data_IF_371402043553
#
_entry.id   IF_371402043553
#
_cell.length_a   1.000
_cell.length_b   1.000
_cell.length_c   1.000
_cell.angle_alpha   90.00
_cell.angle_beta   90.00
_cell.angle_gamma   90.00
#
_symmetry.space_group_name_H-M   'P 1'
#
loop_
_entity.id
_entity.type
_entity.pdbx_description
1 polymer ?
#
# COMPACT_ATOMS: atom_id res chain seq x y z
N UNK A 1 9.02 4.15 17.74
CA UNK A 1 7.98 3.59 16.69
C UNK A 1 7.82 4.68 15.38
N UNK A 2 7.97 4.76 14.32
CA UNK A 2 7.61 5.56 13.36
C UNK A 2 5.94 5.68 13.64
N UNK A 3 5.25 6.72 13.64
CA UNK A 3 3.99 6.55 13.52
C UNK A 3 3.64 6.46 11.78
N UNK A 4 2.75 5.97 11.95
CA UNK A 4 1.92 5.74 9.83
C UNK A 4 0.53 6.76 10.03
N UNK A 5 0.33 7.48 8.76
CA UNK A 5 -0.43 8.42 8.56
C UNK A 5 -1.03 7.63 7.10
N UNK A 6 -2.58 7.52 7.67
CA UNK A 6 -3.25 7.39 6.39
C UNK A 6 -3.97 8.48 5.49
N UNK A 7 -3.63 8.72 3.98
CA UNK A 7 -4.47 9.76 3.60
C UNK A 7 -5.73 9.06 3.34
N UNK A 8 -6.31 10.35 2.90
CA UNK A 8 -7.88 9.95 2.46
C UNK A 8 -7.98 9.31 1.52
N UNK A 9 -7.17 9.51 0.08
CA UNK A 9 -6.66 8.20 -0.72
C UNK A 9 -6.20 6.88 -0.62
N UNK A 10 -5.35 6.40 0.27
CA UNK A 10 -5.22 5.63 0.82
C UNK A 10 -5.91 4.83 1.39
N UNK A 11 -7.06 5.37 2.22
CA UNK A 11 -8.43 4.84 2.59
C UNK A 11 -9.05 4.32 1.70
N UNK A 12 -9.47 4.82 0.68
CA UNK A 12 -10.24 4.37 -0.54
C UNK A 12 -10.04 3.25 -1.52
N UNK A 13 -8.90 3.83 -1.63
CA UNK A 13 -7.71 2.66 -1.90
C UNK A 13 -8.08 1.00 -1.86
N UNK A 14 -7.59 1.63 -0.64
CA UNK A 14 -7.85 0.28 0.62
C UNK A 14 -9.15 -0.48 0.18
N UNK A 15 -10.23 0.37 0.68
CA UNK A 15 -11.38 -0.45 0.64
C UNK A 15 -11.84 -0.68 -0.65
N UNK A 16 -11.70 -0.19 -2.08
CA UNK A 16 -11.95 -0.23 -3.27
C UNK A 16 -11.37 -1.80 -3.64
N UNK A 17 -9.48 -1.88 -2.70
CA UNK A 17 -8.87 -3.08 -3.21
C UNK A 17 -10.01 -4.38 -2.33
N UNK A 18 -10.01 -4.42 -1.23
CA UNK A 18 -11.16 -5.28 -0.59
C UNK A 18 -12.22 -5.50 -1.58
N UNK A 19 -13.65 -4.25 -1.51
CA UNK A 19 -14.32 -4.87 -2.96
C UNK A 19 -13.75 -5.32 -4.14
N UNK A 20 -13.03 -5.23 -4.92
CA UNK A 20 -12.17 -5.68 -5.98
C UNK A 20 -11.89 -7.11 -5.37
N UNK A 21 -11.04 -7.66 -4.59
CA UNK A 21 -11.34 -8.75 -4.13
C UNK A 21 -12.10 -10.10 -3.52
N UNK A 22 -13.14 -9.40 -3.49
CA UNK A 22 -14.69 -10.21 -2.76
C UNK A 22 -15.34 -10.23 -4.42
N UNK A 23 -15.09 -9.06 -5.30
CA UNK A 23 -15.79 -9.98 -6.50
C UNK A 23 -14.99 -10.60 -7.56
N UNK A 24 -13.65 -10.22 -7.24
CA UNK A 24 -12.61 -11.07 -8.43
C UNK A 24 -12.27 -12.35 -7.86
N UNK A 25 -11.97 -12.41 -6.31
CA UNK A 25 -11.04 -13.44 -5.82
C UNK A 25 -11.94 -13.83 -4.51
N UNK A 26 -11.41 -15.05 -3.76
CA UNK A 26 -12.29 -15.54 -2.83
C UNK A 26 -11.70 -14.76 -1.66
N UNK A 27 -12.15 -15.32 -0.88
CA UNK A 27 -12.28 -14.95 1.13
C UNK A 27 -10.47 -15.03 1.21
N UNK A 28 -9.83 -16.00 1.14
CA UNK A 28 -8.25 -16.40 1.39
C UNK A 28 -7.81 -15.27 0.89
N UNK A 29 -7.80 -14.28 -0.44
CA UNK A 29 -7.06 -13.50 -0.81
C UNK A 29 -7.47 -11.98 0.37
N UNK A 30 -8.43 -11.79 0.29
CA UNK A 30 -9.40 -10.98 0.92
C UNK A 30 -7.90 -10.85 1.93
N UNK A 31 -8.59 -12.05 2.97
CA UNK A 31 -7.59 -12.82 4.48
C UNK A 31 -6.13 -11.74 4.42
N UNK A 32 -5.26 -13.00 3.09
CA UNK A 32 -4.45 -12.59 2.84
C UNK A 32 -3.83 -11.09 2.26
N UNK A 33 -4.48 -10.09 1.94
CA UNK A 33 -4.56 -9.07 1.90
C UNK A 33 -3.98 -8.05 2.97
N UNK A 34 -5.38 -8.17 3.81
CA UNK A 34 -4.98 -7.34 5.42
C UNK A 34 -4.22 -7.82 5.87
N UNK A 35 -3.81 -9.07 5.98
CA UNK A 35 -2.92 -9.86 6.84
C UNK A 35 -1.36 -9.29 6.12
N UNK A 36 -1.19 -9.40 5.27
CA UNK A 36 0.15 -9.30 4.20
C UNK A 36 0.08 -7.60 5.18
N UNK A 37 -1.17 -6.77 4.87
CA UNK A 37 -0.72 -5.31 5.09
C UNK A 37 -0.26 -4.87 6.49
N UNK A 38 -0.95 -5.72 7.27
CA UNK A 38 -0.73 -5.33 8.53
C UNK A 38 0.90 -5.99 8.84
N UNK A 39 1.37 -7.11 8.32
CA UNK A 39 2.63 -7.54 8.33
C UNK A 39 3.67 -6.20 7.79
N UNK A 40 3.49 -5.58 6.60
CA UNK A 40 4.37 -4.96 6.46
C UNK A 40 4.04 -3.64 7.07
N UNK A 41 3.27 -2.69 7.45
CA UNK A 41 2.68 -2.02 8.21
C UNK A 41 3.51 -1.90 9.56
N UNK A 42 3.82 -2.89 10.32
CA UNK A 42 4.33 -3.27 11.34
C UNK A 42 6.17 -3.65 11.60
N UNK A 43 6.24 -4.12 9.76
CA UNK A 43 7.66 -3.68 9.49
C UNK A 43 8.08 -1.83 9.10
N UNK A 44 7.34 -1.50 8.44
CA UNK A 44 8.00 -0.33 8.37
C UNK A 44 7.88 0.77 9.70
N UNK A 45 7.01 0.50 10.43
CA UNK A 45 6.76 1.40 11.95
C UNK A 45 8.42 0.73 12.39
N UNK A 46 8.28 -0.21 12.55
CA UNK A 46 9.39 -0.63 13.17
C UNK A 46 10.98 -0.37 12.30
N UNK A 47 11.26 -0.06 11.29
CA UNK A 47 11.98 0.42 10.56
C UNK A 47 13.31 -0.50 9.97
N UNK A 48 12.61 -2.14 9.60
CA UNK A 48 12.94 -3.23 9.41
C UNK A 48 12.56 -3.97 7.74
N UNK A 49 12.24 -2.96 7.27
CA UNK A 49 11.78 -3.48 5.78
C UNK A 49 12.72 -2.29 4.75
N UNK A 50 13.76 -3.04 3.68
CA UNK A 50 14.34 -2.39 2.40
C UNK A 50 13.55 -1.90 1.81
N UNK A 51 13.53 -0.14 1.18
CA UNK A 51 12.22 0.65 0.68
C UNK A 51 13.15 0.23 -0.28
N UNK A 52 11.95 0.36 -1.95
CA UNK A 52 12.56 -0.30 -2.91
C UNK A 52 11.45 1.32 -3.84
N UNK A 53 12.92 2.21 -4.11
CA UNK A 53 12.12 4.17 -4.72
C UNK A 53 11.63 3.59 -5.81
N UNK A 54 11.09 4.84 -6.36
CA UNK A 54 9.95 5.23 -7.55
C UNK A 54 10.47 6.40 -8.15
N UNK A 55 10.10 6.55 -9.09
CA UNK A 55 10.66 7.86 -9.84
C UNK A 55 10.32 9.43 -9.24
N UNK A 56 9.74 8.99 -7.98
CA UNK A 56 8.86 10.57 -7.12
C UNK A 56 9.81 10.52 -6.39
N UNK A 57 10.18 11.57 -5.61
CA UNK A 57 10.94 11.66 -4.67
C UNK A 57 10.76 11.45 -2.90
N UNK A 58 11.45 10.47 -2.65
CA UNK A 58 10.77 10.51 -1.31
C UNK A 58 9.84 9.16 -1.08
N UNK A 59 9.50 8.97 -2.44
CA UNK A 59 8.24 7.87 -2.48
C UNK A 59 8.81 6.74 -2.56
N UNK A 60 8.22 5.71 -2.09
CA UNK A 60 8.70 3.88 -2.19
C UNK A 60 7.70 3.22 -2.62
N UNK A 61 7.95 1.80 -2.66
CA UNK A 61 7.02 1.25 -3.11
C UNK A 61 7.16 0.00 -2.51
N UNK A 62 6.29 -1.06 -2.11
CA UNK A 62 6.16 -2.42 -1.40
C UNK A 62 4.92 -3.09 -2.04
N UNK A 63 5.33 -4.43 -3.14
CA UNK A 63 4.33 -5.14 -3.66
C UNK A 63 3.60 -6.02 -2.11
N UNK A 64 2.44 -5.79 -1.75
CA UNK A 64 1.70 -6.63 -0.79
C UNK A 64 1.17 -7.97 -1.26
N UNK A 65 0.84 -8.10 -2.49
CA UNK A 65 -0.24 -9.19 -3.09
C UNK A 65 0.76 -8.18 -4.33
N UNK A 66 0.63 -9.33 -5.54
CA UNK A 66 0.91 -9.69 -7.19
C UNK A 66 0.53 -8.33 -7.76
N UNK A 67 -1.20 -8.22 -7.32
CA UNK A 67 -2.52 -7.12 -7.68
C UNK A 67 -2.07 -6.20 -7.42
N UNK A 68 -1.32 -5.92 -6.02
CA UNK A 68 -1.94 -4.27 -5.02
C UNK A 68 -0.15 -4.06 -4.91
N UNK A 69 0.20 -3.14 -5.04
CA UNK A 69 1.53 -2.05 -4.56
C UNK A 69 1.26 -1.19 -3.44
N UNK A 70 1.93 -0.60 -2.73
CA UNK A 70 1.73 0.36 -1.64
C UNK A 70 2.78 1.22 -2.27
N UNK A 71 2.56 2.23 -2.41
CA UNK A 71 2.99 3.53 -2.51
C UNK A 71 3.01 4.36 -1.21
N UNK A 72 3.92 4.79 -0.41
CA UNK A 72 4.39 5.48 0.85
C UNK A 72 5.51 6.44 0.62
N UNK A 73 5.85 7.63 1.60
CA UNK A 73 6.53 8.30 1.62
C UNK A 73 7.40 8.42 3.02
N UNK A 74 8.30 9.25 2.99
CA UNK A 74 8.67 8.61 4.58
C UNK A 74 8.85 10.75 4.57
N UNK A 75 8.13 11.07 5.41
CA UNK A 75 8.08 12.38 5.71
C UNK A 75 8.31 12.76 7.24
N UNK A 76 8.94 13.68 7.81
CA UNK A 76 9.16 13.87 9.27
C UNK A 76 9.05 13.11 9.98
N UNK A 77 9.71 11.80 9.76
CA UNK A 77 9.82 10.66 10.60
C UNK A 77 8.57 10.09 10.66
N UNK A 78 7.99 10.20 9.93
CA UNK A 78 6.47 9.29 9.65
C UNK A 78 6.48 8.91 8.38
N UNK A 79 5.93 7.47 8.55
CA UNK A 79 5.56 7.16 7.29
C UNK A 79 3.86 7.49 6.36
N UNK A 80 3.99 7.65 5.92
CA UNK A 80 2.76 8.42 5.30
C UNK A 80 2.02 7.63 3.79
N UNK A 81 0.95 6.95 3.85
CA UNK A 81 0.81 5.84 2.97
C UNK A 81 -0.14 6.68 1.82
N UNK A 82 0.47 6.62 0.62
CA UNK A 82 -0.22 7.22 -0.35
C UNK A 82 -1.24 6.63 -1.32
N UNK A 83 -0.62 5.33 -1.53
CA UNK A 83 -2.05 4.78 -2.44
C UNK A 83 -1.38 3.21 -2.07
N UNK A 84 -3.42 2.59 -2.31
CA UNK A 84 -3.02 1.04 -2.71
C UNK A 84 -3.08 0.76 -4.02
N UNK A 85 -2.53 0.84 -4.97
CA UNK A 85 -2.96 0.56 -6.34
C UNK A 85 -2.84 -0.94 -6.95
N UNK A 86 -3.79 -0.59 -7.77
CA UNK A 86 -3.80 -2.33 -8.17
C UNK A 86 -3.24 -1.90 -9.66
N UNK A 87 -2.49 -3.14 -9.23
CA UNK A 87 -1.70 -3.11 -10.49
C UNK A 87 -2.40 -3.61 -11.75
N UNK A 88 -3.82 -3.81 -11.79
CA UNK A 88 -4.27 -4.72 -13.25
C UNK A 88 -4.85 -3.11 -13.87
N UNK A 89 -5.51 -1.88 -12.81
CA UNK A 89 -6.01 -0.96 -13.34
C UNK A 89 -4.34 0.08 -14.48
N UNK A 90 -5.50 0.91 -15.28
CA UNK A 90 -4.59 1.41 -16.64
C UNK A 90 -3.45 2.19 -15.50
N UNK A 91 -2.82 1.81 -15.86
CA UNK A 91 -1.30 2.98 -15.36
C UNK A 91 -1.12 4.25 -16.02
N UNK A 92 -2.07 4.42 -16.77
CA UNK A 92 -1.92 6.10 -16.95
C UNK A 92 -3.04 6.66 -15.88
N UNK A 93 -3.98 6.38 -15.62
CA UNK A 93 -4.68 6.98 -14.47
C UNK A 93 -4.03 6.83 -12.78
N UNK A 94 -2.76 6.37 -12.81
CA UNK A 94 -2.12 6.69 -11.38
C UNK A 94 -1.61 8.18 -11.37
N UNK A 95 -1.73 8.54 -10.30
CA UNK A 95 -1.54 9.77 -9.79
C UNK A 95 -1.01 9.39 -8.16
N UNK A 96 -0.24 9.93 -7.74
CA UNK A 96 0.50 10.16 -6.10
C UNK A 96 -0.19 11.83 -5.71
#
# INVERSE_FOLDING_TARGET
>A
MIPIIWTDLAIEDFSENIFYLENEWTEKEIEKFIKKTHEILDKLTRGNIKFKPTAYKNVFQIMILKQITLFYEIEDNAIVLLRFWNNYKNPSKFTI
#
